data_IF_578868839655
#
_entry.id   IF_578868839655
#
_cell.length_a   1.000
_cell.length_b   1.000
_cell.length_c   1.000
_cell.angle_alpha   90.00
_cell.angle_beta   90.00
_cell.angle_gamma   90.00
#
_symmetry.space_group_name_H-M   'P 1'
#
loop_
_entity.id
_entity.type
_entity.pdbx_description
1 polymer ?
#
# COMPACT_ATOMS: atom_id res chain seq x y z
N UNK A 1 8.28 -10.45 13.43
CA UNK A 1 9.59 -9.78 13.26
C UNK A 1 10.70 -9.75 13.71
N UNK A 2 11.76 -10.59 13.81
CA UNK A 2 12.70 -10.48 14.93
C UNK A 2 13.12 -9.13 15.10
N UNK A 3 14.25 -9.17 16.35
CA UNK A 3 14.84 -7.90 16.45
C UNK A 3 16.04 -7.54 15.15
N UNK A 4 16.66 -8.86 14.50
CA UNK A 4 17.55 -8.17 13.78
C UNK A 4 16.64 -7.65 12.07
N UNK A 5 15.64 -8.09 12.26
CA UNK A 5 15.13 -7.58 11.09
C UNK A 5 14.17 -6.07 10.96
N UNK A 6 14.36 -5.68 12.75
CA UNK A 6 13.73 -4.67 13.26
C UNK A 6 14.91 -3.29 13.13
N UNK A 7 16.01 -3.35 13.01
CA UNK A 7 17.15 -2.94 13.12
C UNK A 7 17.33 -2.68 11.82
N UNK A 8 16.69 -3.23 10.57
CA UNK A 8 16.98 -2.56 9.09
C UNK A 8 16.18 -1.65 9.36
N UNK A 9 14.89 -1.79 9.63
CA UNK A 9 14.11 -0.50 9.62
C UNK A 9 14.09 0.58 10.89
N UNK A 10 15.17 0.45 11.66
CA UNK A 10 15.37 1.62 13.05
C UNK A 10 16.58 2.11 12.54
N UNK A 11 17.45 1.21 11.33
CA UNK A 11 18.63 2.27 10.86
C UNK A 11 18.41 3.31 10.09
N UNK A 12 17.97 3.44 9.11
CA UNK A 12 17.85 5.37 8.83
C UNK A 12 17.59 6.34 9.74
N UNK A 13 16.90 6.08 10.97
CA UNK A 13 16.51 7.27 12.37
C UNK A 13 17.98 6.89 13.30
N UNK A 14 18.52 5.95 13.42
CA UNK A 14 19.68 5.50 14.50
C UNK A 14 20.65 6.28 13.93
N UNK A 15 21.37 5.69 12.65
CA UNK A 15 22.62 6.31 11.58
C UNK A 15 22.54 7.79 11.76
N UNK A 16 21.53 8.09 10.89
CA UNK A 16 21.06 9.10 10.08
C UNK A 16 19.86 10.25 11.05
N UNK A 17 19.96 11.38 11.33
CA UNK A 17 18.88 12.04 11.53
C UNK A 17 18.30 12.67 10.38
N UNK A 18 18.29 12.02 9.06
CA UNK A 18 17.92 12.44 7.99
C UNK A 18 16.57 12.20 7.47
N UNK A 19 16.74 10.57 7.89
CA UNK A 19 14.92 10.14 7.75
C UNK A 19 13.92 10.83 9.38
N UNK A 20 14.45 11.20 9.84
CA UNK A 20 13.36 11.63 10.77
C UNK A 20 13.31 13.13 10.73
N UNK A 21 14.25 14.21 10.01
CA UNK A 21 14.01 15.70 9.39
C UNK A 21 13.10 15.47 8.39
N UNK A 22 13.27 14.59 7.24
CA UNK A 22 12.29 14.37 6.25
C UNK A 22 11.11 14.19 6.65
N UNK A 23 10.41 13.32 7.26
CA UNK A 23 9.32 12.77 7.80
C UNK A 23 9.01 14.26 8.51
N UNK A 24 8.89 15.43 9.32
CA UNK A 24 8.75 16.10 10.00
C UNK A 24 8.67 17.16 8.29
N UNK A 25 9.53 17.21 7.69
CA UNK A 25 9.39 18.46 6.39
C UNK A 25 8.08 17.44 5.71
N UNK A 26 7.58 16.80 5.45
CA UNK A 26 6.93 16.02 5.07
C UNK A 26 5.50 16.19 5.94
N UNK A 27 5.55 16.04 6.93
CA UNK A 27 4.05 16.19 7.86
C UNK A 27 3.59 18.12 8.09
N UNK A 28 4.77 18.83 8.11
CA UNK A 28 4.93 20.04 7.62
C UNK A 28 4.03 20.93 6.44
N UNK A 29 4.57 20.17 5.20
CA UNK A 29 4.55 20.82 4.16
C UNK A 29 3.13 19.97 3.20
N UNK A 30 2.86 18.59 3.52
CA UNK A 30 1.92 17.97 3.17
C UNK A 30 0.70 18.83 3.55
N UNK A 31 0.10 19.41 2.07
CA UNK A 31 -1.61 19.73 2.47
C UNK A 31 -2.48 18.53 1.92
N UNK A 32 -2.63 17.57 3.44
CA UNK A 32 -3.61 16.08 3.04
C UNK A 32 -4.96 16.44 2.18
N UNK A 33 -5.87 17.49 2.87
CA UNK A 33 -7.01 17.79 2.08
C UNK A 33 -6.73 17.89 0.62
N UNK A 34 -5.82 19.04 0.23
CA UNK A 34 -6.01 19.27 -1.90
C UNK A 34 -5.31 17.67 -2.12
N UNK A 35 -4.32 16.86 -1.36
CA UNK A 35 -3.48 15.55 -2.18
C UNK A 35 -4.36 14.70 -1.70
N UNK A 36 -5.36 14.86 -0.75
CA UNK A 36 -6.59 13.45 -0.88
C UNK A 36 -7.57 13.83 -2.19
N UNK A 37 -7.82 15.06 -2.05
CA UNK A 37 -9.15 15.56 -3.39
C UNK A 37 -8.51 15.05 -4.69
N UNK A 38 -7.11 15.42 -5.16
CA UNK A 38 -6.27 15.09 -6.43
C UNK A 38 -6.36 13.94 -6.69
N UNK A 39 -6.34 13.11 -5.23
CA UNK A 39 -6.41 11.44 -5.52
C UNK A 39 -7.13 11.02 -5.92
N UNK A 40 -8.77 11.45 -4.92
CA UNK A 40 -9.95 10.34 -5.38
C UNK A 40 -10.18 10.80 -6.80
N UNK A 41 -10.20 12.12 -7.23
CA UNK A 41 -10.97 12.73 -8.63
C UNK A 41 -9.61 11.96 -9.37
N UNK A 42 -8.75 11.52 -9.28
CA UNK A 42 -7.44 11.23 -10.40
C UNK A 42 -7.99 9.64 -10.65
N UNK A 43 -8.37 8.88 -9.53
CA UNK A 43 -8.93 7.30 -9.28
C UNK A 43 -9.78 7.16 -10.59
N UNK A 44 -10.73 8.23 -10.60
CA UNK A 44 -12.13 8.15 -11.16
C UNK A 44 -11.82 8.32 -12.93
N UNK A 45 -11.08 8.80 -13.10
CA UNK A 45 -10.34 8.84 -14.62
C UNK A 45 -8.88 7.99 -14.85
N UNK A 46 -8.75 6.70 -14.31
CA UNK A 46 -7.77 6.06 -13.99
C UNK A 46 -7.82 4.44 -14.77
N UNK A 47 -7.31 4.85 -15.90
CA UNK A 47 -7.72 3.78 -16.79
C UNK A 47 -6.97 2.19 -17.00
N UNK A 48 -5.50 2.61 -15.83
CA UNK A 48 -4.38 1.54 -16.19
C UNK A 48 -5.02 -0.20 -15.16
N UNK A 49 -4.61 -0.80 -16.07
CA UNK A 49 -5.09 -2.05 -15.30
C UNK A 49 -4.32 -1.99 -13.24
N UNK A 50 -5.30 -2.36 -12.57
CA UNK A 50 -5.02 -2.14 -11.01
C UNK A 50 -4.86 -3.39 -9.96
N UNK A 51 -3.93 -4.16 -9.27
CA UNK A 51 -3.77 -4.32 -8.51
C UNK A 51 -3.46 -4.07 -7.28
N UNK A 52 -4.73 -4.45 -6.21
CA UNK A 52 -5.02 -4.02 -4.92
C UNK A 52 -4.94 -5.28 -4.11
N UNK A 53 -3.78 -5.56 -3.26
CA UNK A 53 -3.56 -6.47 -2.58
C UNK A 53 -3.95 -6.01 -0.90
N UNK A 54 -4.89 -6.96 -0.18
CA UNK A 54 -5.09 -6.18 0.81
C UNK A 54 -5.45 -7.39 2.41
N UNK A 55 -4.61 -6.92 3.46
CA UNK A 55 -5.23 -7.99 4.50
C UNK A 55 -6.46 -7.65 5.63
N UNK A 56 -7.43 -8.37 5.45
CA UNK A 56 -8.49 -8.04 5.85
C UNK A 56 -8.63 -8.14 7.77
N UNK A 57 -7.54 -8.01 8.43
CA UNK A 57 -7.06 -8.28 9.86
C UNK A 57 -6.71 -7.06 10.13
N UNK A 58 -6.38 -6.01 9.31
CA UNK A 58 -5.68 -4.89 9.74
C UNK A 58 -6.43 -3.90 10.52
N UNK A 59 -6.49 -3.73 11.84
CA UNK A 59 -6.81 -2.73 12.99
C UNK A 59 -6.89 -1.37 12.36
N UNK A 60 -6.11 -1.13 11.44
CA UNK A 60 -6.37 0.39 11.24
C UNK A 60 -7.28 0.84 10.19
N UNK A 61 -7.21 -0.16 8.95
CA UNK A 61 -7.69 0.53 7.64
C UNK A 61 -8.19 -0.55 7.50
N UNK A 62 -9.97 -0.13 7.10
CA UNK A 62 -10.98 -0.90 6.78
C UNK A 62 -10.82 -2.01 5.54
N UNK A 63 -11.04 -3.10 5.15
CA UNK A 63 -11.38 -3.89 3.57
C UNK A 63 -11.95 -2.85 2.27
N UNK A 64 -13.24 -1.87 3.36
CA UNK A 64 -14.09 -1.45 2.95
C UNK A 64 -13.58 -0.26 1.95
N UNK A 65 -12.49 0.49 2.35
CA UNK A 65 -11.37 1.42 1.55
C UNK A 65 -10.78 0.58 0.33
N UNK A 66 -10.46 -0.65 0.15
CA UNK A 66 -9.93 -1.38 -0.94
C UNK A 66 -10.95 -1.91 -1.87
N UNK A 67 -12.35 -2.02 -1.55
CA UNK A 67 -13.51 -2.57 -1.92
C UNK A 67 -14.24 -1.44 -2.83
N UNK A 68 -13.93 0.17 -2.36
CA UNK A 68 -14.25 1.47 -2.50
C UNK A 68 -13.54 1.55 -3.59
N UNK A 69 -12.21 1.41 -3.69
CA UNK A 69 -10.67 1.95 -4.79
C UNK A 69 -10.98 0.79 -5.74
N UNK A 70 -11.39 -0.81 -5.80
CA UNK A 70 -11.60 -1.47 -6.45
C UNK A 70 -12.60 -1.22 -8.02
N UNK A 71 -13.75 -0.86 -7.03
CA UNK A 71 -15.15 -0.36 -7.84
C UNK A 71 -14.68 0.88 -8.51
N UNK A 72 -13.54 2.09 -8.26
CA UNK A 72 -13.80 3.24 -8.92
C UNK A 72 -13.19 2.70 -10.28
N UNK A 73 -11.71 1.55 -9.96
CA UNK A 73 -10.91 1.44 -10.87
C UNK A 73 -11.43 0.55 -12.38
N UNK A 74 -11.81 0.86 -13.51
CA UNK A 74 -12.29 0.11 -14.68
C UNK A 74 -11.40 -1.14 -14.54
N UNK A 75 -10.32 -1.26 -14.78
CA UNK A 75 -9.48 -2.16 -14.73
C UNK A 75 -8.80 -2.94 -13.36
N UNK A 76 -9.74 -3.02 -12.26
CA UNK A 76 -9.81 -3.49 -10.53
C UNK A 76 -9.82 -4.89 -10.41
N UNK A 77 -8.45 -5.13 -9.61
CA UNK A 77 -8.60 -6.45 -8.93
C UNK A 77 -8.20 -6.15 -7.61
N UNK A 78 -9.15 -6.99 -6.94
CA UNK A 78 -8.30 -6.55 -4.84
C UNK A 78 -8.49 -8.18 -4.83
N UNK A 79 -7.41 -8.11 -4.25
CA UNK A 79 -7.28 -9.49 -3.36
C UNK A 79 -7.22 -9.73 -2.33
N UNK A 80 -8.24 -10.20 -1.10
CA UNK A 80 -8.01 -10.08 0.12
C UNK A 80 -7.55 -11.42 1.16
N UNK A 81 -6.47 -10.96 1.54
CA UNK A 81 -5.58 -11.50 2.38
C UNK A 81 -6.35 -12.12 3.65
N UNK A 82 -6.97 -12.98 4.02
CA UNK A 82 -8.15 -13.32 5.04
C UNK A 82 -7.36 -13.41 6.28
N UNK A 83 -6.14 -13.54 6.63
CA UNK A 83 -5.18 -13.59 8.18
C UNK A 83 -4.70 -12.92 8.24
N UNK A 84 -3.98 -11.81 6.92
CA UNK A 84 -3.23 -10.74 7.03
C UNK A 84 -3.47 -9.50 7.82
N UNK A 85 -2.90 -8.63 8.40
CA UNK A 85 -3.04 -7.79 8.90
C UNK A 85 -2.08 -6.21 8.00
N UNK A 86 -1.79 -5.67 8.77
CA UNK A 86 -1.29 -4.18 8.22
C UNK A 86 -0.24 -3.96 7.18
N UNK A 87 0.93 -4.83 7.55
CA UNK A 87 1.66 -5.29 6.66
C UNK A 87 1.85 -6.47 6.36
N UNK A 88 0.79 -6.95 5.15
CA UNK A 88 1.05 -8.81 4.70
C UNK A 88 1.92 -8.78 4.33
N UNK A 89 2.92 -7.99 3.84
CA UNK A 89 4.41 -7.88 2.93
C UNK A 89 5.50 -8.97 3.97
N UNK A 90 5.11 -8.67 5.12
CA UNK A 90 6.18 -9.32 5.89
C UNK A 90 6.14 -10.42 6.20
N UNK A 91 4.56 -11.18 6.12
CA UNK A 91 4.73 -12.50 6.46
C UNK A 91 3.43 -13.58 5.05
N UNK A 92 3.52 -12.28 4.70
CA UNK A 92 2.19 -13.38 3.29
C UNK A 92 3.05 -12.52 2.10
N UNK A 93 4.60 -12.38 2.09
CA UNK A 93 5.54 -12.50 0.75
C UNK A 93 5.08 -13.17 -0.26
N UNK A 94 5.13 -14.25 0.22
CA UNK A 94 4.52 -15.44 -1.03
C UNK A 94 3.46 -15.51 -2.03
N UNK A 95 2.00 -14.91 -1.03
CA UNK A 95 0.97 -15.11 -1.59
C UNK A 95 0.75 -14.24 -2.26
N UNK A 96 1.55 -12.56 -1.86
CA UNK A 96 1.50 -11.37 -2.75
C UNK A 96 2.45 -11.42 -4.22
N UNK A 97 2.78 -12.50 -3.93
CA UNK A 97 4.48 -12.53 -4.89
C UNK A 97 3.43 -13.33 -6.03
N UNK A 98 2.61 -14.34 -5.80
CA UNK A 98 1.66 -15.04 -6.54
C UNK A 98 1.25 -14.24 -7.34
N UNK A 99 0.40 -13.28 -6.65
CA UNK A 99 -0.72 -12.70 -7.34
C UNK A 99 -0.35 -11.57 -8.37
N UNK A 100 1.24 -10.99 -7.36
CA UNK A 100 2.27 -10.15 -8.52
C UNK A 100 2.73 -10.52 -10.01
N UNK A 101 2.86 -11.77 -9.63
CA UNK A 101 3.08 -12.76 -11.01
C UNK A 101 2.08 -12.73 -11.82
N UNK A 102 0.77 -13.01 -11.71
CA UNK A 102 -0.23 -13.40 -12.45
C UNK A 102 -0.79 -11.88 -12.67
N UNK A 103 -0.98 -10.79 -12.44
CA UNK A 103 -1.14 -9.61 -12.79
C UNK A 103 -0.35 -8.99 -13.76
N UNK A 104 1.46 -8.99 -13.40
CA UNK A 104 2.46 -8.22 -14.19
C UNK A 104 2.50 -9.36 -15.55
N UNK A 105 2.09 -10.69 -15.56
CA UNK A 105 2.32 -11.47 -16.99
C UNK A 105 1.06 -11.46 -17.96
N UNK A 106 0.23 -10.75 -17.69
CA UNK A 106 -1.01 -10.03 -18.71
C UNK A 106 -0.48 -9.60 -20.04
N UNK A 107 -0.57 -10.49 -20.57
CA UNK A 107 -0.53 -9.10 -21.93
C UNK A 107 -1.77 -8.41 -21.84
N UNK A 108 -1.20 -7.52 -22.79
CA UNK A 108 -2.46 -6.25 -22.87
C UNK A 108 -3.34 -6.53 -24.06
N UNK A 109 -4.71 -6.85 -23.17
CA UNK A 109 -6.24 -7.42 -24.19
C UNK A 109 -6.12 -5.77 -24.97
#
# INVERSE_FOLDING_TARGET
IANEDLDVYRSPYLKSSAAGRSISAIVQNLDLKKSMTEIESGFKEWQQPTLIVWGTKDPWLDVSQAENLVNICENGKLVKLAEAAHYPQEHWSADITDELLLFLRRKEV
#
